data_IF_594393012826
#
_entry.id   IF_594393012826
#
_cell.length_a   1.000
_cell.length_b   1.000
_cell.length_c   1.000
_cell.angle_alpha   90.00
_cell.angle_beta   90.00
_cell.angle_gamma   90.00
#
_symmetry.space_group_name_H-M   'P 1'
#
loop_
_entity.id
_entity.type
_entity.pdbx_description
1 polymer ?
#
# COMPACT_ATOMS: atom_id res chain seq x y z
N UNK A 1 -23.90 -14.66 6.07
CA UNK A 1 -22.13 -14.95 6.38
C UNK A 1 -21.75 -14.93 5.16
N UNK A 2 -21.14 -14.04 4.30
CA UNK A 2 -20.53 -13.23 3.22
C UNK A 2 -18.55 -13.51 3.24
N UNK A 3 -18.28 -14.35 2.47
CA UNK A 3 -16.77 -14.62 2.38
C UNK A 3 -16.42 -13.35 1.91
N UNK A 4 -15.46 -13.29 2.99
CA UNK A 4 -14.84 -11.81 2.39
C UNK A 4 -13.89 -12.06 1.56
N UNK A 5 -13.68 -11.20 0.61
CA UNK A 5 -12.36 -10.90 -0.89
C UNK A 5 -11.36 -11.51 -0.38
N UNK A 6 -11.02 -12.28 -0.83
CA UNK A 6 -9.59 -12.94 -0.82
C UNK A 6 -8.57 -11.43 -0.93
N UNK A 7 -8.76 -10.52 -2.21
CA UNK A 7 -7.49 -9.75 -2.16
C UNK A 7 -8.85 -8.38 -2.37
N UNK A 8 -8.20 -7.13 -2.13
CA UNK A 8 -8.83 -5.91 -2.47
C UNK A 8 -8.77 -5.70 -4.03
N UNK A 9 -8.42 -6.09 -4.63
CA UNK A 9 -8.61 -6.35 -5.83
C UNK A 9 -9.53 -7.68 -6.72
N UNK A 10 -10.50 -6.66 -7.78
CA UNK A 10 -11.48 -7.50 -8.31
C UNK A 10 -11.24 -7.76 -9.54
N UNK A 11 -9.77 -7.48 -9.93
CA UNK A 11 -9.24 -7.76 -11.01
C UNK A 11 -8.43 -9.22 -11.18
N UNK A 12 -9.34 -10.17 -11.70
CA UNK A 12 -9.02 -11.60 -11.93
C UNK A 12 -7.23 -11.72 -12.35
N UNK A 13 -7.07 -10.76 -13.40
CA UNK A 13 -5.41 -11.18 -13.26
C UNK A 13 -4.59 -11.21 -11.88
N UNK A 14 -4.63 -9.94 -11.30
CA UNK A 14 -4.18 -9.73 -9.82
C UNK A 14 -4.83 -10.52 -8.79
N UNK A 15 -5.64 -11.33 -9.17
CA UNK A 15 -6.57 -12.36 -8.44
C UNK A 15 -5.40 -13.56 -8.82
N UNK A 16 -4.85 -14.22 -9.80
CA UNK A 16 -4.21 -15.28 -10.34
C UNK A 16 -2.97 -14.87 -10.58
N UNK A 17 -1.95 -13.87 -10.00
CA UNK A 17 -0.68 -13.15 -10.13
C UNK A 17 0.15 -13.97 -9.27
N UNK A 18 0.53 -15.56 -9.85
CA UNK A 18 1.73 -16.17 -9.02
C UNK A 18 2.56 -15.39 -10.22
N UNK A 19 3.83 -14.95 -9.02
CA UNK A 19 5.05 -14.76 -9.77
C UNK A 19 5.80 -16.17 -9.60
N UNK A 20 5.73 -16.78 -10.76
CA UNK A 20 6.77 -18.05 -11.24
C UNK A 20 8.23 -18.28 -10.89
N UNK A 21 8.86 -16.41 -10.37
CA UNK A 21 10.22 -16.28 -9.47
C UNK A 21 10.15 -15.25 -9.07
N UNK A 22 10.43 -15.46 -8.18
CA UNK A 22 10.90 -14.70 -7.03
C UNK A 22 12.69 -13.76 -7.26
N UNK A 23 13.26 -12.97 -7.44
CA UNK A 23 14.62 -12.92 -7.38
C UNK A 23 14.95 -12.65 -6.42
N UNK A 24 16.05 -13.38 -5.75
CA UNK A 24 16.49 -13.11 -4.77
C UNK A 24 17.93 -12.40 -4.52
N UNK A 25 18.74 -12.07 -5.60
CA UNK A 25 19.93 -11.09 -5.77
C UNK A 25 18.87 -9.69 -6.87
N UNK A 26 19.63 -8.59 -7.54
CA UNK A 26 19.83 -7.53 -8.29
C UNK A 26 21.05 -7.72 -8.86
N UNK A 27 20.68 -8.30 -10.02
CA UNK A 27 21.25 -8.61 -11.52
C UNK A 27 21.02 -7.21 -12.56
N UNK A 28 21.84 -7.84 -13.93
CA UNK A 28 21.02 -6.89 -14.73
C UNK A 28 20.31 -6.77 -15.00
N UNK A 29 18.79 -7.97 -15.66
CA UNK A 29 17.83 -8.19 -15.69
C UNK A 29 16.84 -7.62 -14.58
N UNK A 30 17.00 -7.37 -13.79
CA UNK A 30 16.58 -6.53 -12.30
C UNK A 30 16.70 -5.30 -12.87
N UNK A 31 18.25 -4.66 -12.84
CA UNK A 31 18.17 -3.58 -12.89
C UNK A 31 17.50 -2.73 -14.01
N UNK A 32 17.31 -3.27 -15.53
CA UNK A 32 16.39 -2.94 -16.34
C UNK A 32 14.90 -3.02 -15.75
N UNK A 33 14.23 -4.07 -15.40
CA UNK A 33 12.94 -3.78 -14.97
C UNK A 33 13.15 -2.32 -13.70
N UNK A 34 13.92 -2.07 -12.98
CA UNK A 34 13.79 -0.81 -12.14
C UNK A 34 13.58 0.22 -12.81
N UNK A 35 14.33 0.57 -14.43
CA UNK A 35 14.87 1.15 -15.07
C UNK A 35 13.02 1.57 -15.57
N UNK A 36 12.33 0.38 -16.02
CA UNK A 36 11.04 0.25 -16.79
C UNK A 36 10.19 1.37 -15.38
N UNK A 37 10.17 0.57 -14.02
CA UNK A 37 9.81 1.01 -13.18
C UNK A 37 9.83 2.45 -12.81
N UNK A 38 10.74 3.22 -13.26
CA UNK A 38 11.25 4.61 -12.83
C UNK A 38 10.51 5.28 -14.21
N UNK A 39 10.44 4.42 -15.15
CA UNK A 39 10.16 5.22 -16.83
C UNK A 39 8.62 5.57 -16.21
N UNK A 40 7.86 4.14 -16.05
CA UNK A 40 6.31 4.18 -15.60
C UNK A 40 6.24 4.96 -14.40
N UNK A 41 6.90 5.43 -13.17
CA UNK A 41 6.52 6.46 -12.54
C UNK A 41 6.87 7.37 -12.82
N UNK A 42 7.27 8.27 -13.64
CA UNK A 42 7.32 9.52 -14.44
C UNK A 42 6.22 9.75 -15.44
N UNK A 43 5.76 8.42 -16.35
CA UNK A 43 4.68 9.00 -16.76
C UNK A 43 3.45 8.83 -15.88
N UNK A 44 3.27 9.16 -14.30
CA UNK A 44 2.09 9.65 -13.41
C UNK A 44 0.95 10.34 -14.11
N UNK A 45 1.21 11.47 -15.14
CA UNK A 45 0.24 12.13 -15.55
C UNK A 45 -0.86 11.86 -16.91
N UNK A 46 -0.49 11.09 -17.75
CA UNK A 46 -1.26 9.94 -18.47
C UNK A 46 -2.01 9.26 -17.95
N UNK A 47 -1.72 8.10 -16.75
CA UNK A 47 -2.83 7.50 -16.32
C UNK A 47 -4.19 7.82 -15.58
N UNK A 48 -4.35 8.95 -15.45
CA UNK A 48 -5.65 9.39 -14.44
C UNK A 48 -6.44 9.72 -15.25
N UNK A 49 -6.37 10.01 -16.86
CA UNK A 49 -7.02 9.98 -17.76
C UNK A 49 -7.29 9.06 -18.64
N UNK A 50 -6.69 7.77 -18.10
CA UNK A 50 -7.19 6.16 -19.11
C UNK A 50 -8.50 5.45 -18.53
N UNK A 51 -9.13 6.11 -17.15
CA UNK A 51 -10.22 5.11 -16.62
C UNK A 51 -9.82 3.97 -15.93
N UNK A 52 -10.50 2.90 -15.65
CA UNK A 52 -11.25 2.29 -15.25
C UNK A 52 -11.32 1.25 -16.41
N UNK A 53 -11.63 1.65 -18.17
CA UNK A 53 -11.85 0.78 -18.98
C UNK A 53 -11.02 0.21 -19.99
N UNK A 54 -9.85 0.83 -19.60
CA UNK A 54 -8.47 0.33 -20.33
C UNK A 54 -7.86 -1.41 -19.91
N UNK A 55 -7.99 -2.37 -20.55
CA UNK A 55 -7.32 -3.84 -19.69
C UNK A 55 -6.01 -3.50 -19.74
N UNK A 56 -5.44 -4.32 -18.42
CA UNK A 56 -4.34 -3.91 -18.20
C UNK A 56 -2.93 -4.76 -19.22
N UNK A 57 -3.67 -5.48 -20.40
CA UNK A 57 -2.68 -5.61 -21.68
C UNK A 57 -2.36 -4.52 -22.60
N UNK A 58 -3.74 -3.77 -22.36
CA UNK A 58 -3.82 -2.37 -23.72
C UNK A 58 -2.82 -1.39 -22.88
N UNK A 59 -2.77 -1.91 -21.46
CA UNK A 59 -1.94 -0.54 -20.32
C UNK A 59 -0.16 -1.10 -21.00
N UNK A 60 0.13 -2.40 -20.54
CA UNK A 60 1.38 -2.96 -21.00
C UNK A 60 1.80 -3.23 -22.61
N UNK A 61 0.92 -3.11 -22.99
CA UNK A 61 1.49 -2.75 -24.99
C UNK A 61 1.49 -1.71 -25.15
N UNK A 62 0.95 -0.29 -24.88
CA UNK A 62 1.39 0.84 -24.66
C UNK A 62 2.96 0.99 -24.04
N UNK A 63 3.03 0.79 -22.87
CA UNK A 63 4.16 0.84 -22.14
C UNK A 63 5.19 0.58 -22.85
N UNK A 64 5.36 -0.81 -23.34
CA UNK A 64 5.88 -1.51 -24.19
C UNK A 64 5.97 -0.63 -25.40
N UNK A 65 4.98 -0.15 -26.22
CA UNK A 65 5.73 0.74 -27.58
C UNK A 65 6.16 2.22 -26.73
N UNK A 66 6.38 2.65 -26.03
CA UNK A 66 6.71 3.95 -25.65
C UNK A 66 8.26 3.96 -25.06
N UNK A 67 8.54 2.71 -23.93
CA UNK A 67 9.79 2.92 -23.79
C UNK A 67 10.62 2.21 -25.08
N UNK A 68 10.07 1.99 -26.12
CA UNK A 68 11.14 1.70 -27.18
C UNK A 68 11.47 2.80 -28.08
N UNK A 69 10.46 4.29 -28.05
CA UNK A 69 11.29 5.42 -28.75
C UNK A 69 11.98 6.69 -28.07
N UNK A 70 12.07 6.88 -26.72
CA UNK A 70 12.58 8.15 -26.12
C UNK A 70 13.96 7.15 -24.95
N UNK A 71 14.91 7.52 -24.99
CA UNK A 71 15.95 7.85 -24.28
C UNK A 71 15.60 8.02 -22.94
N UNK A 72 14.78 8.37 -22.29
CA UNK A 72 14.63 9.22 -20.95
C UNK A 72 15.77 9.11 -19.93
N UNK A 73 16.71 9.67 -19.83
CA UNK A 73 17.95 9.36 -19.17
C UNK A 73 17.73 9.82 -18.02
N UNK A 74 17.11 8.79 -17.06
CA UNK A 74 16.92 9.02 -15.34
C UNK A 74 18.31 9.05 -14.78
N UNK A 75 18.30 10.11 -13.92
CA UNK A 75 19.46 10.57 -13.21
C UNK A 75 19.80 9.10 -12.98
N UNK A 76 21.13 8.86 -12.83
CA UNK A 76 21.73 7.45 -12.26
C UNK A 76 21.54 7.22 -11.06
N UNK A 77 21.78 8.44 -10.10
CA UNK A 77 21.62 8.54 -9.07
C UNK A 77 20.31 7.88 -8.10
N UNK A 78 18.65 8.50 -9.12
CA UNK A 78 17.66 7.94 -8.75
C UNK A 78 17.50 6.20 -9.20
N UNK A 79 18.48 5.76 -10.04
CA UNK A 79 18.47 4.39 -10.42
C UNK A 79 19.15 3.25 -8.97
N UNK A 80 20.36 4.15 -9.09
CA UNK A 80 21.34 3.40 -7.91
C UNK A 80 20.29 3.47 -6.29
N UNK A 81 19.89 4.96 -5.99
CA UNK A 81 18.75 4.68 -4.86
C UNK A 81 17.66 3.69 -4.95
N UNK A 82 17.04 3.62 -6.05
CA UNK A 82 16.29 2.15 -6.46
C UNK A 82 16.57 1.03 -6.47
N UNK A 83 17.65 0.71 -6.61
CA UNK A 83 18.74 -0.41 -7.02
C UNK A 83 18.94 -1.08 -5.15
N UNK A 84 19.63 0.19 -4.41
CA UNK A 84 19.75 0.12 -3.22
C UNK A 84 18.38 -0.81 -2.54
N UNK A 85 17.36 0.39 -2.46
CA UNK A 85 16.18 0.22 -1.65
C UNK A 85 15.53 -1.27 -2.17
N UNK A 86 15.86 -2.26 -3.22
CA UNK A 86 15.02 -3.23 -4.09
C UNK A 86 16.55 -4.43 -3.90
N UNK A 87 17.67 -3.98 -3.59
CA UNK A 87 18.58 -4.63 -2.71
C UNK A 87 18.14 -5.05 -1.08
N UNK A 88 18.27 -4.18 -0.85
CA UNK A 88 17.68 -3.63 1.01
C UNK A 88 16.60 -4.77 1.36
N UNK A 89 15.21 -4.66 0.61
CA UNK A 89 14.02 -5.32 0.12
C UNK A 89 14.25 -6.82 -0.36
N UNK A 90 14.94 -7.13 -0.67
CA UNK A 90 15.31 -8.75 -1.22
C UNK A 90 16.18 -9.46 0.12
N UNK A 91 17.44 -8.73 0.51
CA UNK A 91 18.05 -9.52 1.34
C UNK A 91 17.10 -9.48 2.81
N UNK A 92 16.68 -8.13 3.40
CA UNK A 92 16.36 -8.18 4.60
C UNK A 92 14.63 -7.88 4.58
N UNK A 93 14.01 -7.12 3.70
CA UNK A 93 12.42 -6.88 3.72
C UNK A 93 11.86 -7.57 3.84
N UNK A 94 11.67 -8.21 2.56
CA UNK A 94 11.25 -9.52 2.12
C UNK A 94 11.12 -10.64 3.58
N UNK A 95 11.98 -11.14 3.92
CA UNK A 95 11.95 -12.20 4.69
C UNK A 95 10.76 -11.84 6.39
N UNK A 96 11.57 -10.14 6.35
CA UNK A 96 10.35 -9.48 7.43
C UNK A 96 8.80 -9.84 7.37
N UNK A 97 8.73 -9.06 6.09
CA UNK A 97 7.40 -8.75 5.36
C UNK A 97 6.39 -10.23 5.33
N UNK A 98 7.34 -11.36 4.63
CA UNK A 98 6.82 -12.82 5.03
C UNK A 98 6.33 -13.29 6.18
N UNK A 99 7.39 -12.92 7.18
CA UNK A 99 7.08 -13.44 8.73
C UNK A 99 5.24 -12.85 9.08
N UNK A 100 4.95 -11.78 8.64
CA UNK A 100 3.79 -11.41 9.47
C UNK A 100 2.80 -12.41 8.63
N UNK A 101 2.41 -13.26 7.73
CA UNK A 101 1.60 -13.97 6.96
C UNK A 101 1.75 -14.30 6.45
N UNK A 102 1.00 -15.72 5.43
CA UNK A 102 0.89 -15.99 4.29
C UNK A 102 -0.08 -14.72 3.55
N UNK A 103 -1.23 -14.24 4.31
CA UNK A 103 -2.05 -13.48 2.89
C UNK A 103 -1.46 -11.98 3.29
N UNK A 104 -1.78 -11.49 1.93
CA UNK A 104 -1.60 -10.24 1.60
C UNK A 104 -1.98 -9.48 0.75
N UNK A 105 -3.02 -8.85 1.30
CA UNK A 105 -3.75 -7.92 0.11
C UNK A 105 -2.75 -6.42 0.16
N UNK A 106 -2.89 -6.12 -1.26
CA UNK A 106 -2.05 -5.02 -1.64
C UNK A 106 -3.41 -3.25 -1.98
N UNK A 107 -2.82 -2.46 -1.79
CA UNK A 107 -3.97 -1.30 -1.64
C UNK A 107 -5.66 -1.94 -1.23
N UNK A 108 -5.72 -2.52 -0.26
CA UNK A 108 -7.03 -2.63 0.13
C UNK A 108 -8.03 -0.89 0.48
N UNK A 109 -8.81 -0.84 0.14
CA UNK A 109 -10.05 -0.02 0.02
C UNK A 109 -10.31 -0.20 1.46
N UNK A 110 -10.64 0.66 1.93
CA UNK A 110 -11.38 1.33 3.69
C UNK A 110 -12.38 2.42 3.15
N UNK A 111 -13.48 2.04 4.40
CA UNK A 111 -14.30 3.26 4.09
C UNK A 111 -14.87 3.44 2.72
N UNK A 112 -15.37 2.50 1.88
CA UNK A 112 -15.68 2.22 0.86
C UNK A 112 -14.69 3.36 -0.16
N UNK A 113 -13.46 3.15 -0.15
CA UNK A 113 -12.24 3.91 -1.11
C UNK A 113 -12.00 5.13 -0.61
N UNK A 114 -12.62 5.63 0.53
CA UNK A 114 -12.39 6.60 1.34
C UNK A 114 -10.55 6.54 1.85
N UNK A 115 -10.42 5.63 2.39
CA UNK A 115 -8.76 5.44 2.39
C UNK A 115 -8.31 4.19 1.93
N UNK A 116 -7.03 4.30 0.97
CA UNK A 116 -6.18 3.38 0.57
C UNK A 116 -5.03 3.02 0.70
N UNK A 117 -4.99 1.90 1.92
CA UNK A 117 -3.75 1.70 3.07
C UNK A 117 -2.85 0.68 1.76
N UNK A 118 -1.71 0.78 2.08
CA UNK A 118 -0.43 0.55 1.23
C UNK A 118 -0.70 -1.48 1.02
N UNK A 119 -0.58 -2.16 2.60
CA UNK A 119 -0.59 -3.37 2.23
C UNK A 119 -1.49 -3.68 4.09
N UNK A 120 -1.78 -5.06 3.88
CA UNK A 120 -2.36 -6.15 4.86
C UNK A 120 -1.75 -7.35 4.42
N UNK A 121 -0.97 -7.83 5.81
CA UNK A 121 0.05 -9.40 5.81
C UNK A 121 -0.19 -10.24 6.78
N UNK A 122 -1.13 -10.93 6.68
CA UNK A 122 -1.36 -11.96 7.90
C UNK A 122 -2.73 -10.65 8.29
N UNK A 123 -2.89 -10.40 10.12
CA UNK A 123 -4.02 -9.51 10.11
C UNK A 123 -3.10 -8.05 10.78
N UNK A 124 -1.52 -8.02 10.08
CA UNK A 124 -0.86 -6.59 10.64
C UNK A 124 -1.14 -5.45 8.74
N UNK A 125 -1.76 -4.28 9.19
CA UNK A 125 -1.87 -3.49 8.54
C UNK A 125 -0.20 -2.59 8.27
N UNK A 126 0.23 -2.94 6.81
CA UNK A 126 1.97 -2.05 7.11
C UNK A 126 1.55 -0.84 5.94
N UNK A 127 2.54 0.18 6.36
CA UNK A 127 2.46 1.31 5.87
C UNK A 127 3.88 1.71 5.27
N UNK A 128 4.23 1.59 4.01
CA UNK A 128 5.43 1.91 3.02
C UNK A 128 5.72 3.07 3.06
N UNK A 129 7.00 3.19 3.35
CA UNK A 129 7.99 4.90 3.78
C UNK A 129 8.95 4.28 3.06
N UNK A 130 9.71 5.21 2.54
CA UNK A 130 10.70 5.87 1.98
C UNK A 130 11.39 6.68 2.67
N UNK A 131 12.19 6.60 3.47
CA UNK A 131 12.76 7.67 4.59
C UNK A 131 14.26 7.26 5.26
N UNK A 132 15.00 7.99 4.83
CA UNK A 132 16.66 7.70 5.17
C UNK A 132 16.38 8.01 6.92
N UNK A 133 15.74 8.97 7.20
CA UNK A 133 16.09 9.56 8.58
C UNK A 133 14.63 9.71 9.22
N UNK A 134 13.81 8.77 9.45
CA UNK A 134 12.32 9.43 9.62
C UNK A 134 12.51 10.34 11.48
N UNK A 135 11.72 11.27 11.22
CA UNK A 135 11.60 12.42 12.11
C UNK A 135 10.29 11.83 13.51
N UNK A 136 10.40 12.44 14.89
CA UNK A 136 9.31 12.35 15.36
C UNK A 136 8.56 12.60 14.73
N UNK A 137 8.20 13.67 14.36
CA UNK A 137 6.88 14.19 13.82
C UNK A 137 6.52 13.21 12.81
N UNK A 138 7.26 12.68 11.51
CA UNK A 138 6.94 11.97 10.72
C UNK A 138 6.27 10.68 10.75
N UNK A 139 7.03 9.87 11.80
CA UNK A 139 6.88 8.38 12.65
C UNK A 139 5.09 9.26 13.25
N UNK A 140 5.11 10.19 13.98
CA UNK A 140 3.49 10.30 14.64
C UNK A 140 2.10 10.62 13.30
N UNK A 141 2.24 11.08 12.43
CA UNK A 141 1.58 11.39 11.04
C UNK A 141 1.71 9.96 10.75
N UNK A 142 2.33 9.32 10.61
CA UNK A 142 2.10 7.75 10.07
C UNK A 142 1.32 6.55 10.46
N UNK A 143 2.12 7.12 11.92
CA UNK A 143 0.96 6.25 13.41
C UNK A 143 -0.08 6.80 13.17
N UNK A 144 -0.44 7.93 12.93
CA UNK A 144 -2.21 8.74 12.86
C UNK A 144 -2.71 7.84 12.19
N UNK A 145 -1.89 7.95 10.39
CA UNK A 145 -2.39 7.73 9.11
C UNK A 145 -2.89 6.21 9.41
N UNK A 146 -2.13 5.19 9.64
CA UNK A 146 -2.20 3.72 10.20
C UNK A 146 -3.40 3.49 11.25
N UNK A 147 -3.31 3.74 12.08
CA UNK A 147 -4.87 4.19 13.27
C UNK A 147 -6.08 4.73 12.33
N UNK A 148 -6.05 5.53 11.48
CA UNK A 148 -7.14 6.33 10.93
C UNK A 148 -7.81 5.01 10.06
N UNK A 149 -6.63 3.91 9.29
CA UNK A 149 -7.07 3.24 8.25
C UNK A 149 -7.74 1.69 9.38
N UNK A 150 -6.98 1.51 10.45
CA UNK A 150 -7.80 0.38 11.25
C UNK A 150 -8.72 0.42 12.06
N UNK A 151 -8.92 1.98 12.16
CA UNK A 151 -10.98 2.92 12.29
C UNK A 151 -11.49 2.63 11.00
N UNK A 152 -11.38 3.06 9.87
CA UNK A 152 -11.73 2.65 8.53
C UNK A 152 -12.39 1.47 8.73
N UNK A 153 -11.60 0.36 8.92
CA UNK A 153 -12.13 -1.04 9.24
C UNK A 153 -13.24 -1.51 9.84
N UNK A 154 -14.52 -0.82 9.73
CA UNK A 154 -15.73 -0.47 10.71
C UNK A 154 -16.45 -1.73 11.05
N UNK A 155 -15.58 -2.52 9.89
CA UNK A 155 -16.28 -4.19 10.07
C UNK A 155 -15.78 -5.05 10.54
N UNK A 156 -14.45 -4.88 10.62
CA UNK A 156 -13.30 -5.58 11.33
C UNK A 156 -12.93 -6.53 9.89
N UNK A 157 -13.10 -6.21 8.75
CA UNK A 157 -13.61 -7.47 7.65
C UNK A 157 -12.01 -8.00 7.52
N UNK A 158 -10.91 -6.80 7.55
CA UNK A 158 -9.47 -7.11 7.43
C UNK A 158 -8.96 -7.51 9.05
N UNK A 159 -9.79 -8.04 10.01
CA UNK A 159 -9.71 -8.40 10.93
C UNK A 159 -7.46 -7.84 11.70
N UNK A 160 -7.93 -6.84 11.62
CA UNK A 160 -6.22 -5.87 11.83
C UNK A 160 -5.94 -5.84 13.02
N UNK A 161 -4.98 -6.62 13.54
CA UNK A 161 -4.78 -6.55 15.28
C UNK A 161 -3.46 -6.13 15.56
N UNK A 162 -2.16 -6.13 14.09
CA UNK A 162 -1.43 -5.11 14.37
C UNK A 162 -1.41 -4.07 13.25
N UNK A 163 -0.22 -3.53 13.85
CA UNK A 163 0.33 -1.72 12.79
C UNK A 163 1.61 -2.59 12.72
N UNK A 164 2.32 -1.75 10.93
CA UNK A 164 3.65 -1.76 11.25
C UNK A 164 4.41 -1.21 10.29
N UNK A 165 5.30 -0.24 9.85
CA UNK A 165 5.68 0.70 9.29
C UNK A 165 6.88 0.23 8.71
N UNK A 166 7.06 -0.06 7.03
CA UNK A 166 8.18 -0.18 6.82
C UNK A 166 9.29 0.57 6.20
N UNK A 167 10.24 0.64 6.79
CA UNK A 167 11.13 1.89 5.82
C UNK A 167 11.91 1.54 4.81
N UNK A 168 11.48 1.50 3.86
CA UNK A 168 12.29 0.80 2.19
C UNK A 168 13.65 0.94 2.41
N UNK A 169 13.96 2.30 2.38
CA UNK A 169 15.40 2.70 2.67
C UNK A 169 16.17 1.60 3.25
N UNK A 170 16.18 1.59 4.90
CA UNK A 170 16.89 0.50 5.66
C UNK A 170 16.19 -0.93 5.72
N UNK A 171 15.40 -1.21 4.66
CA UNK A 171 14.55 -2.17 5.05
C UNK A 171 14.36 -3.02 6.38
N UNK A 172 14.07 -1.96 7.31
CA UNK A 172 13.42 -1.85 8.36
C UNK A 172 11.77 -2.37 8.77
N UNK A 173 11.44 -2.71 9.51
CA UNK A 173 9.81 -3.43 9.57
C UNK A 173 9.64 -2.69 11.56
N UNK A 174 9.04 -2.39 11.86
CA UNK A 174 8.54 -2.00 13.20
C UNK A 174 7.14 -2.35 13.03
N UNK A 175 6.95 -2.96 14.12
CA UNK A 175 5.31 -3.63 14.63
C UNK A 175 5.06 -2.91 15.68
N UNK A 176 3.69 -2.93 16.04
CA UNK A 176 2.83 -2.87 16.76
C UNK A 176 1.44 -3.98 17.08
N UNK A 177 1.31 -4.36 18.01
CA UNK A 177 0.16 -4.56 18.37
C UNK A 177 -0.81 -3.84 18.75
N UNK A 178 -2.27 -3.54 18.34
CA UNK A 178 -3.04 -2.58 18.56
C UNK A 178 -3.24 -2.78 19.91
N UNK A 179 -3.61 -3.56 20.76
CA UNK A 179 -4.07 -2.95 22.04
C UNK A 179 -3.18 -2.61 22.84
N UNK A 180 -1.31 -2.72 22.44
CA UNK A 180 -0.30 -2.03 23.37
C UNK A 180 -0.29 -0.68 22.35
N UNK A 181 -0.53 -0.31 21.46
CA UNK A 181 -0.24 1.08 20.71
C UNK A 181 -1.90 1.78 21.37
N UNK A 182 -2.77 1.03 21.70
CA UNK A 182 -4.40 1.70 22.64
C UNK A 182 -3.52 2.26 23.72
N UNK A 183 -3.12 1.40 24.47
CA UNK A 183 -2.79 1.25 25.95
C UNK A 183 -1.69 2.43 25.72
N UNK A 184 -0.66 2.25 25.10
CA UNK A 184 0.18 3.65 25.08
C UNK A 184 -0.10 5.33 24.81
N UNK A 185 -1.09 5.18 24.02
CA UNK A 185 -1.57 6.38 23.14
C UNK A 185 -2.62 6.88 24.41
N UNK A 186 -3.12 6.00 25.13
CA UNK A 186 -4.46 6.72 26.09
C UNK A 186 -3.94 7.09 27.25
N UNK A 187 -4.34 8.44 28.16
CA UNK A 187 -4.28 8.27 29.46
C UNK A 187 -5.21 7.04 29.89
N UNK A 188 -5.01 6.47 31.36
CA UNK A 188 -5.60 5.78 31.95
C UNK A 188 -6.34 3.99 31.07
N UNK A 189 -7.22 4.25 31.29
CA UNK A 189 -7.79 2.54 30.74
C UNK A 189 -8.29 2.51 29.42
N UNK A 190 -7.18 1.77 28.39
CA UNK A 190 -7.05 1.06 27.41
C UNK A 190 -8.41 1.22 27.06
N UNK A 191 -8.40 2.08 25.42
CA UNK A 191 -10.13 2.09 24.82
C UNK A 191 -10.18 0.86 24.00
N UNK A 192 -11.91 0.74 24.08
CA UNK A 192 -12.25 -0.92 23.39
C UNK A 192 -11.97 -0.27 21.88
N UNK A 193 -11.33 -1.05 20.79
CA UNK A 193 -11.12 -0.32 19.50
C UNK A 193 -12.60 -0.40 18.77
N UNK A 194 -13.62 -1.55 19.17
CA UNK A 194 -14.89 -1.52 18.16
C UNK A 194 -15.75 -0.06 18.54
N UNK A 195 -15.61 0.25 19.78
CA UNK A 195 -16.08 1.43 20.27
C UNK A 195 -15.24 2.77 19.20
N UNK A 196 -13.91 2.97 19.48
CA UNK A 196 -13.24 3.77 18.15
C UNK A 196 -13.62 3.86 17.42
N UNK A 197 -13.91 2.67 16.36
CA UNK A 197 -14.27 2.01 15.33
C UNK A 197 -15.74 3.27 15.25
N UNK A 198 -17.08 2.60 15.81
CA UNK A 198 -18.19 3.47 15.82
C UNK A 198 -18.15 5.28 16.40
N UNK A 199 -17.47 5.39 17.20
CA UNK A 199 -17.19 6.55 17.10
C UNK A 199 -16.92 7.11 15.67
N UNK A 200 -15.36 6.81 15.25
CA UNK A 200 -14.76 7.38 14.42
C UNK A 200 -15.66 7.36 12.65
N UNK A 201 -16.10 6.50 12.65
CA UNK A 201 -16.95 6.15 11.39
C UNK A 201 -18.72 7.35 11.86
N UNK A 202 -18.95 7.64 12.83
CA UNK A 202 -19.96 8.65 13.41
C UNK A 202 -19.66 9.93 12.88
N UNK A 203 -17.80 10.32 13.20
CA UNK A 203 -17.67 11.50 13.06
C UNK A 203 -16.82 12.13 11.64
N UNK A 204 -16.83 10.65 10.92
CA UNK A 204 -16.47 11.37 9.32
C UNK A 204 -17.38 10.68 8.52
N UNK A 205 -18.88 10.84 9.14
CA UNK A 205 -20.01 10.24 8.52
C UNK A 205 -20.59 11.63 7.09
N UNK A 206 -20.56 12.25 7.71
CA UNK A 206 -20.37 13.69 5.97
C UNK A 206 -19.70 13.21 4.94
N UNK A 207 -18.08 13.18 5.45
CA UNK A 207 -17.15 13.17 4.37
C UNK A 207 -17.11 11.55 3.52
N UNK A 208 -17.43 10.89 4.74
CA UNK A 208 -17.98 9.41 3.71
C UNK A 208 -18.81 9.68 2.71
N UNK A 209 -20.16 10.23 2.94
CA UNK A 209 -20.94 10.65 2.04
C UNK A 209 -20.74 11.18 0.81
N UNK A 210 -20.50 12.16 1.27
CA UNK A 210 -19.87 13.02 -0.03
C UNK A 210 -18.85 12.78 -0.71
N UNK A 211 -17.92 11.81 -0.29
CA UNK A 211 -16.85 11.11 -1.08
C UNK A 211 -17.85 9.66 -1.92
N UNK A 212 -18.59 9.52 -1.07
CA UNK A 212 -19.00 8.02 -2.01
C UNK A 212 -20.20 8.70 -3.22
N UNK A 213 -20.99 9.79 -3.10
CA UNK A 213 -21.12 10.75 -3.78
C UNK A 213 -20.43 11.66 -5.08
N UNK A 214 -19.54 11.55 -4.87
CA UNK A 214 -18.52 12.14 -5.92
C UNK A 214 -18.07 11.22 -6.55
N UNK A 215 -17.55 9.49 -5.78
CA UNK A 215 -17.08 8.49 -6.77
C UNK A 215 -18.07 8.20 -7.20
N UNK A 216 -19.35 8.12 -7.04
CA UNK A 216 -20.75 7.90 -8.04
C UNK A 216 -20.49 8.72 -9.52
N UNK A 217 -20.54 10.08 -9.33
CA UNK A 217 -21.22 11.13 -10.62
C UNK A 217 -19.34 10.58 -11.30
N UNK A 218 -17.99 10.42 -10.73
CA UNK A 218 -17.32 10.66 -11.41
C UNK A 218 -17.39 8.97 -12.36
N UNK A 219 -18.07 8.67 -11.89
CA UNK A 219 -18.34 7.07 -12.59
C UNK A 219 -18.95 6.97 -13.91
N UNK A 220 -19.61 8.32 -14.27
CA UNK A 220 -20.71 8.21 -15.32
C UNK A 220 -20.38 9.73 -16.09
N UNK A 221 -19.57 9.86 -15.65
CA UNK A 221 -18.05 10.89 -16.62
C UNK A 221 -17.62 10.32 -17.87
#
# INVERSE_FOLDING_TARGET
MGALPASGTVDPILLHWSRTHHPVCLDDAQRAVLTTCLDLASFRQPMHRWGETKTVDARRAFFAAMVGEDEYGHDAHLLDAFAHCWTAYLTRGRPRLTALGDRAIIAPELGSGFGIADLVIGNTLVDVKLATQPTTTAVQTWLRQLLGYVLLDHHNALRIDAIAVYSGHNAQLVTYSLPRLLAVASPGTTPDLNALRTDFQQALRTELDNYVAWKERERYR
#
